data_IF_350142949825
#
_entry.id   IF_350142949825
#
_cell.length_a   1.000
_cell.length_b   1.000
_cell.length_c   1.000
_cell.angle_alpha   90.00
_cell.angle_beta   90.00
_cell.angle_gamma   90.00
#
_symmetry.space_group_name_H-M   'P 1'
#
loop_
_entity.id
_entity.type
_entity.pdbx_description
1 polymer ?
#
# COMPACT_ATOMS: atom_id res chain seq x y z
N UNK A 1 18.52 21.40 -10.36
CA UNK A 1 19.24 20.62 -9.26
C UNK A 1 18.01 20.06 -7.96
N UNK A 2 17.59 18.99 -7.80
CA UNK A 2 16.65 18.41 -7.51
C UNK A 2 16.83 18.22 -5.63
N UNK A 3 16.33 18.00 -4.83
CA UNK A 3 17.19 17.70 -3.20
C UNK A 3 17.53 16.11 -3.53
N UNK A 4 17.41 15.29 -4.55
CA UNK A 4 18.51 14.22 -4.60
C UNK A 4 19.94 14.95 -5.24
N UNK A 5 19.54 15.45 -6.03
CA UNK A 5 21.40 16.37 -6.65
C UNK A 5 22.09 16.98 -5.36
N UNK A 6 20.97 17.09 -4.32
CA UNK A 6 22.00 18.06 -3.03
C UNK A 6 22.33 17.07 -2.30
N UNK A 7 21.48 15.64 -2.04
CA UNK A 7 22.33 14.85 -1.28
C UNK A 7 23.31 13.84 -1.67
N UNK A 8 23.70 13.74 -2.83
CA UNK A 8 24.48 13.01 -3.50
C UNK A 8 25.49 13.91 -3.42
N UNK A 9 25.40 15.48 -4.02
CA UNK A 9 26.23 16.44 -3.53
C UNK A 9 27.04 16.47 -2.37
N UNK A 10 26.28 16.26 -1.08
CA UNK A 10 26.52 16.47 -0.21
C UNK A 10 27.43 15.45 0.59
N UNK A 11 27.13 13.87 0.12
CA UNK A 11 27.58 12.43 0.29
C UNK A 11 28.92 12.83 -0.18
N UNK A 12 29.29 13.21 -1.74
CA UNK A 12 30.60 13.38 -2.57
C UNK A 12 31.12 14.61 -1.77
N UNK A 13 30.59 15.50 -1.75
CA UNK A 13 31.45 16.70 -0.87
C UNK A 13 31.87 16.29 0.34
N UNK A 14 31.69 15.43 1.08
CA UNK A 14 32.17 14.87 2.64
C UNK A 14 33.10 13.95 1.80
N UNK A 15 33.28 13.04 1.20
CA UNK A 15 34.47 12.44 0.42
C UNK A 15 35.47 13.46 -0.37
N UNK A 16 34.91 14.48 -1.01
CA UNK A 16 35.76 15.07 -1.67
C UNK A 16 36.66 16.23 -0.85
N UNK A 17 36.55 16.00 0.30
CA UNK A 17 37.96 16.83 1.46
C UNK A 17 38.27 16.19 1.81
N UNK A 18 38.08 14.92 1.47
CA UNK A 18 39.25 14.17 2.21
C UNK A 18 40.02 13.09 1.10
N UNK A 19 41.24 13.83 0.64
CA UNK A 19 41.67 12.76 -0.32
C UNK A 19 41.28 13.07 -1.64
N UNK A 20 42.12 13.19 -3.21
CA UNK A 20 42.10 12.60 -4.05
C UNK A 20 42.31 11.29 -4.24
N UNK A 21 41.76 10.83 -4.06
CA UNK A 21 42.21 8.84 -4.40
C UNK A 21 40.84 8.38 -5.00
N UNK A 22 41.31 7.54 -6.16
CA UNK A 22 40.34 7.03 -7.07
C UNK A 22 39.81 6.19 -5.98
N UNK A 23 38.24 6.02 -6.14
CA UNK A 23 37.17 5.72 -5.09
C UNK A 23 37.62 3.82 -5.11
N UNK A 24 37.99 3.45 -3.68
CA UNK A 24 38.06 2.18 -3.42
C UNK A 24 37.66 1.08 -3.98
N UNK A 25 37.72 -0.17 -4.50
CA UNK A 25 36.84 -1.28 -5.28
C UNK A 25 35.68 -1.25 -4.47
N UNK A 26 35.76 -1.60 -3.11
CA UNK A 26 34.64 -1.26 -2.08
C UNK A 26 33.44 -0.23 -2.18
N UNK A 27 34.09 0.80 -2.69
CA UNK A 27 32.85 1.97 -2.74
C UNK A 27 32.36 1.95 -4.17
N UNK A 28 33.28 1.45 -5.38
CA UNK A 28 32.46 1.50 -6.38
C UNK A 28 31.66 0.28 -6.34
N UNK A 29 32.00 -0.76 -5.85
CA UNK A 29 30.85 -1.95 -5.61
C UNK A 29 29.29 -1.22 -4.74
N UNK A 30 30.08 -0.72 -3.60
CA UNK A 30 28.31 -0.12 -3.18
C UNK A 30 27.62 0.62 -4.06
N UNK A 31 28.39 1.45 -5.15
CA UNK A 31 27.52 2.22 -5.55
C UNK A 31 26.85 1.57 -6.89
N UNK A 32 27.79 0.02 -7.44
CA UNK A 32 27.00 -0.46 -8.40
C UNK A 32 25.80 -1.53 -7.74
N UNK A 33 25.72 -1.68 -6.84
CA UNK A 33 24.53 -2.67 -5.86
C UNK A 33 23.39 -1.72 -5.43
N UNK A 34 23.90 -0.38 -5.05
CA UNK A 34 22.86 0.68 -5.13
C UNK A 34 21.90 0.90 -5.98
N UNK A 35 22.92 1.43 -7.65
CA UNK A 35 22.30 1.48 -8.92
C UNK A 35 21.40 0.21 -9.55
N UNK A 36 22.21 -1.16 -8.76
CA UNK A 36 21.10 -2.52 -9.55
C UNK A 36 19.63 -2.35 -8.22
N UNK A 37 20.04 -1.97 -6.90
CA UNK A 37 18.58 -1.87 -6.29
C UNK A 37 17.81 -0.95 -6.77
N UNK A 38 18.46 0.70 -6.95
CA UNK A 38 17.30 1.43 -7.54
C UNK A 38 16.37 0.78 -8.69
N UNK A 39 17.29 0.49 -9.82
CA UNK A 39 16.38 -0.08 -10.63
C UNK A 39 15.59 -1.03 -10.73
N UNK A 40 15.93 -2.63 -9.73
CA UNK A 40 14.73 -3.29 -8.72
C UNK A 40 13.56 -2.47 -8.82
N UNK A 41 13.81 -1.53 -7.85
CA UNK A 41 12.74 -0.68 -7.66
C UNK A 41 11.74 -0.11 -8.38
N UNK A 42 12.59 0.73 -9.20
CA UNK A 42 11.85 1.44 -10.38
C UNK A 42 11.07 0.61 -11.28
N UNK A 43 11.29 -0.94 -11.88
CA UNK A 43 10.96 -2.25 -12.57
C UNK A 43 9.79 -2.51 -11.61
N UNK A 44 9.76 -2.68 -10.47
CA UNK A 44 8.62 -2.89 -9.27
C UNK A 44 7.65 -1.69 -9.38
N UNK A 45 7.80 -0.53 -9.45
CA UNK A 45 7.13 0.67 -9.46
C UNK A 45 6.15 0.35 -10.87
N UNK A 46 6.59 0.09 -11.96
CA UNK A 46 5.89 0.38 -13.15
C UNK A 46 4.93 -1.09 -13.16
N UNK A 47 5.29 -1.87 -12.47
CA UNK A 47 3.80 -3.00 -12.02
C UNK A 47 3.09 -2.74 -11.47
N UNK A 48 2.63 -1.79 -10.94
CA UNK A 48 1.70 -1.05 -10.24
C UNK A 48 1.50 0.03 -10.53
N UNK A 49 1.35 0.90 -11.66
CA UNK A 49 1.08 2.11 -11.65
C UNK A 49 -0.07 2.70 -11.29
N UNK A 50 0.44 4.24 -10.35
CA UNK A 50 -0.41 5.00 -10.09
C UNK A 50 -0.73 6.17 -10.44
N UNK A 51 -2.00 6.44 -11.00
CA UNK A 51 -2.18 7.59 -11.68
C UNK A 51 -2.05 9.00 -10.47
N UNK A 52 -1.65 10.24 -11.44
CA UNK A 52 -2.43 11.56 -10.53
C UNK A 52 -3.74 11.77 -9.91
N UNK A 53 -4.45 11.13 -10.66
CA UNK A 53 -5.66 11.37 -10.11
C UNK A 53 -5.97 10.55 -8.89
N UNK A 54 -5.71 9.38 -8.66
CA UNK A 54 -5.26 8.34 -7.57
C UNK A 54 -4.75 8.74 -6.26
N UNK A 55 -3.15 9.33 -6.37
CA UNK A 55 -2.89 10.21 -5.84
C UNK A 55 -3.34 11.23 -5.39
N UNK A 56 -4.09 12.57 -6.26
CA UNK A 56 -4.61 13.63 -5.64
C UNK A 56 -5.77 13.01 -4.57
N UNK A 57 -6.91 11.99 -5.17
CA UNK A 57 -8.05 11.61 -4.53
C UNK A 57 -7.17 11.09 -2.95
N UNK A 58 -6.34 10.27 -2.94
CA UNK A 58 -6.15 9.19 -1.78
C UNK A 58 -5.21 10.66 -0.84
N UNK A 59 -4.76 11.57 -1.58
CA UNK A 59 -4.10 12.72 -0.54
C UNK A 59 -4.87 13.58 0.38
N UNK A 60 -6.19 13.79 -0.44
CA UNK A 60 -7.40 14.32 0.62
C UNK A 60 -7.69 13.43 1.81
N UNK A 61 -7.12 11.89 1.76
CA UNK A 61 -7.55 11.32 3.10
C UNK A 61 -6.20 10.78 3.78
N UNK A 62 -5.54 11.86 4.31
CA UNK A 62 -4.00 11.31 5.14
C UNK A 62 -3.80 9.98 5.61
N UNK A 63 -4.66 9.29 6.11
CA UNK A 63 -4.67 8.26 6.87
C UNK A 63 -4.63 7.20 5.80
N UNK A 64 -5.65 7.20 4.81
CA UNK A 64 -5.42 5.92 3.72
C UNK A 64 -4.02 6.47 2.61
N UNK A 65 -3.98 7.36 2.69
CA UNK A 65 -2.36 8.16 2.40
C UNK A 65 -1.65 7.08 2.73
N UNK A 66 -1.37 7.45 3.44
CA UNK A 66 -0.07 7.03 4.70
C UNK A 66 -0.09 5.33 4.43
N UNK A 67 -1.56 4.99 5.10
CA UNK A 67 -1.49 3.54 4.93
C UNK A 67 -0.71 2.27 3.53
N UNK A 68 -1.44 3.30 2.24
CA UNK A 68 -1.22 2.95 1.05
C UNK A 68 -0.03 3.02 0.55
N UNK A 69 0.61 4.18 1.14
CA UNK A 69 2.09 4.16 0.97
C UNK A 69 2.82 3.27 1.72
N UNK A 70 3.03 2.89 2.95
CA UNK A 70 3.19 1.69 3.73
C UNK A 70 3.36 0.47 2.67
N UNK A 71 1.95 -0.14 2.13
CA UNK A 71 1.81 -1.00 1.37
C UNK A 71 2.89 -1.14 0.21
N UNK A 72 2.86 0.06 -0.30
CA UNK A 72 3.74 -0.07 -1.74
C UNK A 72 4.84 -0.04 -1.55
N UNK A 73 5.15 0.69 -0.44
CA UNK A 73 6.92 0.38 -0.12
C UNK A 73 7.20 -0.59 0.18
N UNK A 74 6.62 -1.21 1.38
CA UNK A 74 6.31 -2.64 1.38
C UNK A 74 6.55 -3.46 0.31
N UNK A 75 5.87 -3.39 -0.99
CA UNK A 75 6.39 -4.09 -1.78
C UNK A 75 7.48 -3.82 -2.62
N UNK A 76 7.81 -2.89 -2.60
CA UNK A 76 8.70 -2.35 -3.45
C UNK A 76 9.77 -2.85 -2.57
N UNK A 77 10.08 -2.80 -1.15
CA UNK A 77 11.33 -3.18 -0.63
C UNK A 77 11.27 -5.20 -0.23
N UNK A 78 10.42 -5.60 -1.33
CA UNK A 78 10.16 -7.14 -1.30
C UNK A 78 9.68 -8.10 0.11
N UNK A 79 8.84 -6.84 1.15
CA UNK A 79 8.33 -7.34 1.76
C UNK A 79 6.40 -7.73 1.64
N UNK A 80 6.40 -9.18 0.90
CA UNK A 80 5.63 -8.99 -0.15
C UNK A 80 4.22 -9.17 0.68
N UNK A 81 4.07 -10.14 2.27
CA UNK A 81 3.43 -10.27 3.01
C UNK A 81 2.91 -9.55 3.08
N UNK A 82 3.82 -8.53 4.52
CA UNK A 82 3.64 -7.09 4.63
C UNK A 82 2.26 -6.18 3.75
N UNK A 83 2.82 -6.18 2.62
CA UNK A 83 2.39 -5.38 1.89
C UNK A 83 0.80 -5.66 1.82
N UNK A 84 1.02 -7.10 0.86
CA UNK A 84 -0.94 -7.99 1.02
C UNK A 84 -1.50 -7.44 2.84
N UNK A 85 -1.23 -7.67 3.53
CA UNK A 85 -1.84 -7.39 5.06
C UNK A 85 -2.29 -5.75 4.84
N UNK A 86 -1.16 -4.91 4.96
CA UNK A 86 -1.39 -3.59 4.66
C UNK A 86 -2.42 -3.13 3.53
N UNK A 87 -2.43 -3.92 2.36
CA UNK A 87 -3.42 -2.94 1.32
C UNK A 87 -4.89 -3.99 1.91
N UNK A 88 -4.98 -5.12 2.76
CA UNK A 88 -5.98 -5.65 3.11
C UNK A 88 -6.87 -4.48 3.94
N UNK A 89 -5.97 -4.62 4.91
CA UNK A 89 -6.33 -3.92 5.95
C UNK A 89 -7.14 -2.53 6.03
N UNK A 90 -6.31 -1.81 4.61
CA UNK A 90 -6.66 -0.39 4.18
C UNK A 90 -8.14 -0.68 3.91
N UNK A 91 -8.21 -1.30 2.86
CA UNK A 91 -9.72 -1.70 2.20
C UNK A 91 -10.88 -1.87 3.06
N UNK A 92 -10.55 -2.73 4.44
CA UNK A 92 -11.21 -2.65 5.45
C UNK A 92 -11.86 -1.92 6.09
N UNK A 93 -11.08 -1.02 6.27
CA UNK A 93 -10.91 0.55 7.14
C UNK A 93 -11.95 1.38 6.24
N UNK A 94 -11.28 1.57 4.88
CA UNK A 94 -12.42 2.61 4.11
C UNK A 94 -13.67 2.14 3.98
N UNK A 95 -13.80 0.74 3.86
CA UNK A 95 -15.44 0.08 3.60
C UNK A 95 -16.34 0.47 5.77
N UNK A 96 -15.22 0.01 6.52
CA UNK A 96 -15.91 0.33 8.28
C UNK A 96 -16.18 1.91 8.40
N UNK A 97 -15.53 2.77 7.68
CA UNK A 97 -15.76 4.36 7.41
C UNK A 97 -16.89 4.89 6.62
N UNK A 98 -17.39 4.67 5.67
CA UNK A 98 -18.00 4.13 4.70
C UNK A 98 -19.93 3.85 5.35
N UNK A 99 -19.49 3.23 6.56
CA UNK A 99 -21.11 2.32 6.98
C UNK A 99 -21.19 3.31 7.84
N UNK A 100 -19.94 3.57 8.49
CA UNK A 100 -20.29 4.58 9.85
C UNK A 100 -20.68 5.85 9.48
N UNK A 101 -20.46 6.52 8.46
CA UNK A 101 -20.97 7.57 7.93
C UNK A 101 -22.35 7.38 7.47
N UNK A 102 -22.47 6.10 6.65
CA UNK A 102 -23.88 5.74 6.43
C UNK A 102 -24.63 5.58 7.30
N UNK A 103 -24.45 5.23 8.42
CA UNK A 103 -25.68 4.98 9.82
C UNK A 103 -25.12 6.27 10.36
N UNK A 104 -24.64 6.86 10.74
CA UNK A 104 -24.47 8.23 11.26
C UNK A 104 -25.47 9.27 10.92
N UNK A 105 -25.68 9.17 9.55
CA UNK A 105 -26.86 10.06 8.91
C UNK A 105 -27.92 9.38 9.27
N UNK A 106 -28.37 8.14 10.14
CA UNK A 106 -29.48 8.00 10.42
C UNK A 106 -30.01 7.51 11.98
N UNK A 107 -28.63 7.53 12.61
CA UNK A 107 -28.50 6.94 14.19
C UNK A 107 -27.89 8.18 14.73
N UNK A 108 -28.00 8.30 16.25
CA UNK A 108 -26.84 9.07 16.97
C UNK A 108 -25.63 7.83 17.30
N UNK A 109 -24.31 8.75 16.81
CA UNK A 109 -23.16 8.45 16.71
C UNK A 109 -22.01 7.48 17.06
N UNK A 110 -22.74 7.52 18.41
CA UNK A 110 -22.04 6.74 19.34
C UNK A 110 -22.62 4.89 19.48
N UNK A 111 -23.98 5.17 18.95
CA UNK A 111 -24.41 3.53 18.96
C UNK A 111 -24.21 2.85 17.48
N UNK A 112 -23.84 4.30 16.91
CA UNK A 112 -22.98 3.63 15.56
C UNK A 112 -21.59 2.81 15.04
N UNK A 113 -20.72 3.49 16.26
CA UNK A 113 -19.81 3.15 16.00
C UNK A 113 -19.26 2.01 16.68
N UNK A 114 -20.29 1.79 17.79
CA UNK A 114 -19.99 0.38 18.54
C UNK A 114 -21.16 -1.04 17.61
N UNK A 115 -21.69 -0.75 16.59
CA UNK A 115 -22.76 -1.46 15.94
C UNK A 115 -21.46 -1.63 14.38
N UNK A 116 -20.85 -0.67 13.93
CA UNK A 116 -20.27 -1.02 12.90
C UNK A 116 -18.56 -1.55 13.63
N UNK A 117 -17.93 -1.28 14.85
CA UNK A 117 -16.94 -2.06 14.91
C UNK A 117 -16.85 -3.66 15.12
N UNK A 118 -18.12 -4.18 15.08
CA UNK A 118 -18.24 -5.24 15.41
C UNK A 118 -18.22 -6.29 14.41
N UNK A 119 -18.44 -5.56 13.10
CA UNK A 119 -18.73 -6.42 11.70
C UNK A 119 -17.56 -6.70 11.71
N UNK A 120 -16.85 -7.43 11.03
CA UNK A 120 -15.48 -8.48 10.66
C UNK A 120 -15.20 -7.99 8.96
N UNK A 121 -14.65 -8.37 8.45
CA UNK A 121 -14.29 -7.73 7.35
C UNK A 121 -15.03 -8.32 6.00
N UNK A 122 -15.65 -9.93 6.67
CA UNK A 122 -16.56 -10.40 5.78
C UNK A 122 -18.14 -9.78 6.13
N UNK A 123 -18.58 -9.48 7.04
CA UNK A 123 -19.60 -9.07 7.37
C UNK A 123 -19.52 -7.33 6.74
N UNK A 124 -18.86 -6.81 6.30
CA UNK A 124 -18.47 -5.32 5.67
C UNK A 124 -18.64 -5.61 4.00
N UNK A 125 -17.79 -6.58 3.50
CA UNK A 125 -18.16 -7.06 2.04
C UNK A 125 -19.58 -7.51 1.73
N UNK A 126 -20.15 -8.61 2.53
CA UNK A 126 -21.64 -8.68 2.54
C UNK A 126 -23.20 -7.49 2.81
N UNK A 127 -22.32 -6.40 3.50
CA UNK A 127 -22.91 -5.47 3.34
C UNK A 127 -22.94 -4.27 2.92
N UNK A 128 -21.51 -4.33 2.24
CA UNK A 128 -21.29 -2.98 0.66
C UNK A 128 -21.95 -3.82 -0.68
N UNK A 129 -21.99 -5.22 -0.28
CA UNK A 129 -22.65 -5.36 -1.87
C UNK A 129 -24.10 -5.70 -1.75
N UNK A 130 -25.10 -5.82 -0.22
CA UNK A 130 -26.28 -5.73 -0.57
C UNK A 130 -26.80 -4.15 -0.61
N UNK A 131 -25.75 -2.96 0.02
CA UNK A 131 -26.10 -1.72 -0.64
C UNK A 131 -25.65 -1.09 -1.70
N UNK A 132 -25.34 -2.03 -2.67
CA UNK A 132 -24.79 -1.77 -3.61
C UNK A 132 -23.51 -0.88 -3.69
N UNK A 133 -22.86 -0.77 -2.58
CA UNK A 133 -21.79 0.38 -2.62
C UNK A 133 -20.86 -0.33 -3.50
N UNK A 134 -20.75 -1.65 -3.83
CA UNK A 134 -19.57 -2.01 -4.69
C UNK A 134 -20.64 -2.71 -5.55
N UNK A 135 -19.46 -3.16 -6.82
CA UNK A 135 -20.18 -4.19 -7.93
C UNK A 135 -19.87 -5.71 -7.91
N UNK A 136 -20.48 -6.44 -8.24
CA UNK A 136 -20.19 -8.10 -8.41
C UNK A 136 -19.07 -8.50 -8.61
N UNK A 137 -18.05 -7.52 -9.48
CA UNK A 137 -17.10 -7.79 -9.36
C UNK A 137 -16.17 -8.00 -8.70
N UNK A 138 -16.14 -6.65 -7.69
CA UNK A 138 -15.61 -6.17 -6.48
C UNK A 138 -15.95 -6.96 -5.15
N UNK A 139 -17.24 -7.75 -5.00
CA UNK A 139 -17.09 -8.57 -4.20
C UNK A 139 -16.81 -10.13 -4.19
N UNK A 140 -16.32 -10.05 -5.67
CA UNK A 140 -15.32 -11.35 -5.72
C UNK A 140 -13.63 -10.98 -5.34
N UNK A 141 -13.39 -9.80 -5.88
CA UNK A 141 -11.85 -9.82 -5.43
C UNK A 141 -11.67 -9.53 -3.81
N UNK A 142 -13.15 -8.70 -3.16
CA UNK A 142 -12.83 -8.25 -1.87
C UNK A 142 -12.65 -9.79 -1.19
N UNK A 143 -13.56 -11.04 -1.02
CA UNK A 143 -13.65 -12.26 -0.76
C UNK A 143 -12.03 -12.75 -0.92
N UNK A 144 -11.34 -12.47 -1.93
CA UNK A 144 -10.17 -13.56 -2.51
C UNK A 144 -9.26 -12.57 -1.90
N UNK A 145 -9.10 -11.11 -1.70
CA UNK A 145 -8.17 -9.95 -0.49
C UNK A 145 -8.32 -10.66 0.74
N UNK A 146 -9.96 -10.77 1.40
CA UNK A 146 -9.83 -11.34 2.56
C UNK A 146 -9.19 -12.68 2.91
N UNK A 147 -9.14 -13.49 2.00
CA UNK A 147 -8.60 -14.98 2.44
C UNK A 147 -7.23 -15.22 2.34
N UNK A 148 -6.63 -14.09 1.40
CA UNK A 148 -5.37 -13.74 1.32
C UNK A 148 -4.77 -13.29 2.48
N UNK A 149 -5.31 -12.32 3.02
CA UNK A 149 -5.29 -11.59 4.68
C UNK A 149 -5.19 -12.82 5.88
N UNK A 150 -6.04 -13.92 5.25
CA UNK A 150 -6.42 -14.36 6.45
C UNK A 150 -5.18 -15.90 6.96
N UNK A 151 -5.01 -15.88 5.12
CA UNK A 151 -3.53 -17.15 4.99
C UNK A 151 -2.86 -16.32 5.63
N UNK A 152 -2.80 -15.31 5.34
CA UNK A 152 -1.34 -14.31 5.48
C UNK A 152 -1.09 -14.10 6.48
N UNK A 153 -2.16 -14.17 7.59
CA UNK A 153 -1.71 -14.19 9.39
C UNK A 153 -1.99 -15.51 10.03
N UNK A 154 -2.50 -16.53 9.16
CA UNK A 154 -2.39 -17.91 10.05
C UNK A 154 -1.43 -18.61 9.40
N UNK A 155 -0.70 -18.68 8.18
CA UNK A 155 0.47 -19.30 7.69
C UNK A 155 1.40 -18.45 7.86
N UNK A 156 1.97 -18.25 8.49
CA UNK A 156 3.18 -17.61 8.75
C UNK A 156 4.40 -17.97 8.20
N UNK A 157 4.56 -19.11 7.82
CA UNK A 157 5.94 -20.35 7.03
C UNK A 157 5.06 -20.18 5.78
N UNK A 158 4.32 -19.62 4.91
CA UNK A 158 3.75 -19.83 3.58
C UNK A 158 4.31 -18.69 2.90
N UNK A 159 5.46 -18.63 1.91
CA UNK A 159 5.51 -17.32 1.52
C UNK A 159 4.46 -16.55 0.61
N UNK A 160 4.80 -15.36 0.46
CA UNK A 160 4.22 -14.82 -0.26
C UNK A 160 4.06 -14.20 -1.50
N UNK A 161 3.98 -14.42 -3.22
CA UNK A 161 4.62 -14.27 -4.37
C UNK A 161 4.63 -12.70 -4.46
N UNK A 162 5.37 -12.14 -5.20
CA UNK A 162 5.35 -11.04 -5.57
C UNK A 162 4.35 -10.68 -6.17
N UNK A 163 3.77 -11.29 -7.35
CA UNK A 163 3.13 -11.82 -7.96
C UNK A 163 1.46 -11.43 -7.21
N UNK A 164 1.35 -12.00 -6.29
CA UNK A 164 0.11 -12.34 -5.55
C UNK A 164 0.19 -10.63 -4.48
N UNK A 165 1.63 -9.78 -4.01
CA UNK A 165 1.26 -8.80 -4.24
C UNK A 165 1.06 -7.52 -4.99
N UNK A 166 1.80 -7.98 -6.33
CA UNK A 166 1.08 -6.68 -6.89
C UNK A 166 -0.22 -6.66 -7.13
N UNK A 167 -0.99 -8.22 -7.79
CA UNK A 167 -2.32 -8.07 -7.98
C UNK A 167 -2.92 -7.64 -6.56
N UNK A 168 -3.01 -7.73 -5.20
CA UNK A 168 -3.71 -6.77 -4.37
C UNK A 168 -3.66 -6.21 -4.55
N UNK A 169 -2.00 -5.04 -4.70
CA UNK A 169 -2.00 -3.93 -4.90
C UNK A 169 -3.52 -3.20 -5.73
N UNK A 170 -3.20 -3.77 -7.15
CA UNK A 170 -3.51 -3.77 -7.97
C UNK A 170 -5.22 -3.29 -8.07
N UNK A 171 -5.88 -4.53 -7.16
CA UNK A 171 -7.09 -4.67 -6.19
C UNK A 171 -7.59 -3.34 -5.91
N UNK A 172 -6.56 -3.37 -5.25
CA UNK A 172 -6.71 -1.93 -3.69
C UNK A 172 -6.76 -0.87 -4.15
N UNK A 173 -5.95 -0.41 -5.53
CA UNK A 173 -6.24 0.91 -6.13
C UNK A 173 -7.60 1.00 -6.45
N UNK A 174 -8.09 0.15 -7.69
CA UNK A 174 -9.39 -0.47 -8.21
C UNK A 174 -10.66 0.14 -7.41
N UNK A 175 -10.22 -0.49 -6.14
CA UNK A 175 -11.57 -0.83 -5.11
C UNK A 175 -11.15 0.75 -4.42
N UNK A 176 -10.09 1.52 -4.15
CA UNK A 176 -10.11 2.58 -3.45
C UNK A 176 -10.98 3.81 -4.35
N UNK A 177 -10.00 4.18 -5.82
CA UNK A 177 -10.81 4.75 -6.61
C UNK A 177 -12.28 4.66 -6.65
N UNK A 178 -13.21 3.75 -6.64
CA UNK A 178 -14.12 3.56 -6.41
C UNK A 178 -14.90 3.80 -5.18
N UNK A 179 -14.33 4.13 -4.01
CA UNK A 179 -15.16 4.22 -2.79
C UNK A 179 -14.65 6.20 -2.33
N UNK A 180 -13.76 6.40 -2.87
CA UNK A 180 -13.53 7.82 -2.77
C UNK A 180 -13.25 8.80 -3.81
#
# INVERSE_FOLDING_TARGET
>A
MTQNDKLLAMILGGFVGAAISAPNPADKQALENYKAFQSQINSKAQRVPLTQDFISKLGKKPEYYSAFVESYRAYSYGLFRSSVVVASALIENILKERFENSLANLFAEALTKEKVNKKNFYNLIEEAKKTNLIEESDYHFLHGLRSQRNNSVHEILKEVSELDAVMILNITIKIIERLI
#
